data_IF_127107883115
#
_entry.id   IF_127107883115
#
_cell.length_a   1.000
_cell.length_b   1.000
_cell.length_c   1.000
_cell.angle_alpha   90.00
_cell.angle_beta   90.00
_cell.angle_gamma   90.00
#
_symmetry.space_group_name_H-M   'P 1'
#
loop_
_entity.id
_entity.type
_entity.pdbx_description
1 polymer ?
#
# COMPACT_ATOMS: atom_id res chain seq x y z
N UNK A 1 21.63 -20.22 -11.25
CA UNK A 1 21.60 -18.77 -11.97
C UNK A 1 21.30 -19.02 -13.22
N UNK A 2 20.05 -18.95 -14.04
CA UNK A 2 19.41 -19.44 -14.90
C UNK A 2 19.41 -17.96 -15.34
N UNK A 3 20.02 -17.57 -16.67
CA UNK A 3 20.24 -16.11 -16.80
C UNK A 3 18.91 -15.30 -17.35
N UNK A 4 17.75 -16.01 -17.56
CA UNK A 4 16.62 -15.59 -17.40
C UNK A 4 15.22 -16.08 -16.50
N UNK A 5 15.64 -16.30 -15.62
CA UNK A 5 15.05 -16.48 -14.53
C UNK A 5 14.75 -15.03 -13.38
N UNK A 6 13.72 -14.74 -12.90
CA UNK A 6 13.55 -13.86 -12.39
C UNK A 6 13.88 -14.23 -11.09
N UNK A 7 14.51 -13.54 -9.88
CA UNK A 7 14.90 -13.88 -8.71
C UNK A 7 14.21 -13.79 -8.18
N UNK A 8 13.73 -14.68 -7.05
CA UNK A 8 13.04 -15.46 -6.20
C UNK A 8 12.24 -14.17 -5.05
N UNK A 9 13.22 -12.94 -4.87
CA UNK A 9 12.82 -12.17 -4.09
C UNK A 9 12.44 -10.97 -5.31
N UNK A 10 12.51 -10.88 -6.25
CA UNK A 10 11.91 -10.18 -7.23
C UNK A 10 10.41 -10.27 -7.56
N UNK A 11 10.80 -11.44 -7.92
CA UNK A 11 9.35 -12.52 -7.90
C UNK A 11 8.06 -11.59 -6.64
N UNK A 12 9.09 -12.16 -5.04
CA UNK A 12 8.02 -11.93 -3.90
C UNK A 12 8.01 -10.42 -3.93
N UNK A 13 8.36 -9.49 -4.17
CA UNK A 13 8.57 -7.50 -3.91
C UNK A 13 7.62 -7.53 -5.17
N UNK A 14 7.28 -8.20 -6.66
CA UNK A 14 6.31 -7.52 -7.10
C UNK A 14 4.93 -8.20 -6.95
N UNK A 15 4.69 -9.89 -6.50
CA UNK A 15 3.78 -9.84 -5.99
C UNK A 15 3.08 -9.54 -4.37
N UNK A 16 3.83 -8.94 -3.63
CA UNK A 16 3.63 -8.26 -2.28
C UNK A 16 3.36 -6.99 -2.71
N UNK A 17 3.93 -5.87 -3.48
CA UNK A 17 3.88 -4.57 -3.96
C UNK A 17 2.18 -4.63 -4.80
N UNK A 18 1.80 -5.68 -5.62
CA UNK A 18 0.62 -5.53 -6.37
C UNK A 18 -0.44 -6.24 -6.03
N UNK A 19 -0.63 -7.26 -4.93
CA UNK A 19 -1.54 -7.84 -4.57
C UNK A 19 -1.81 -8.11 -2.91
N UNK A 20 -0.56 -7.71 -2.49
CA UNK A 20 -0.95 -7.98 -1.31
C UNK A 20 -0.80 -5.96 0.05
N UNK A 21 0.01 -5.86 -0.83
CA UNK A 21 0.72 -4.21 0.63
C UNK A 21 -0.95 -3.40 0.19
N UNK A 22 -1.76 -2.94 -0.63
CA UNK A 22 -2.89 -2.04 -0.49
C UNK A 22 -4.23 -2.93 0.40
N UNK A 23 -4.23 -4.25 -0.10
CA UNK A 23 -5.56 -5.32 0.43
C UNK A 23 -5.10 -5.08 2.08
N UNK A 24 -3.87 -5.72 2.51
CA UNK A 24 -3.77 -5.47 3.45
C UNK A 24 -3.81 -3.82 4.48
N UNK A 25 -3.09 -3.04 3.83
CA UNK A 25 -3.60 -1.38 3.99
C UNK A 25 -4.87 -1.42 4.59
N UNK A 26 -5.71 -1.78 3.21
CA UNK A 26 -6.97 -1.08 3.25
C UNK A 26 -7.79 -1.92 4.75
N UNK A 27 -7.36 -3.64 4.56
CA UNK A 27 -8.18 -3.90 5.88
C UNK A 27 -7.49 -3.40 7.04
N UNK A 28 -6.33 -2.96 7.32
CA UNK A 28 -5.66 -2.22 8.14
C UNK A 28 -6.80 -0.81 9.03
N UNK A 29 -6.76 -0.06 7.64
CA UNK A 29 -6.97 1.22 7.78
C UNK A 29 -8.86 1.34 7.77
N UNK A 30 -9.41 -0.04 7.53
CA UNK A 30 -11.33 0.09 7.91
C UNK A 30 -10.79 -0.65 9.27
N UNK A 31 -10.17 -1.35 9.77
CA UNK A 31 -10.52 -2.08 10.53
C UNK A 31 -10.44 -0.48 11.94
N UNK A 32 -8.97 0.53 11.49
CA UNK A 32 -9.11 1.20 12.42
C UNK A 32 -10.03 2.14 12.21
N UNK A 33 -10.74 2.31 10.83
CA UNK A 33 -12.00 3.63 11.07
C UNK A 33 -12.93 3.06 11.51
N UNK A 34 -13.32 1.83 11.89
CA UNK A 34 -14.34 1.39 13.06
C UNK A 34 -14.08 1.53 14.43
N UNK A 35 -13.07 1.01 14.70
CA UNK A 35 -12.80 1.29 15.96
C UNK A 35 -12.27 1.83 16.71
N UNK A 36 -11.55 3.33 15.68
CA UNK A 36 -10.76 4.49 16.45
C UNK A 36 -12.30 5.43 16.51
N UNK A 37 -11.80 7.12 17.16
CA UNK A 37 -12.75 7.79 17.38
C UNK A 37 -12.01 9.10 17.05
N UNK A 38 -12.47 9.94 16.77
CA UNK A 38 -12.02 11.55 16.40
C UNK A 38 -11.45 11.33 15.01
N UNK A 39 -9.91 12.31 15.83
CA UNK A 39 -9.09 12.70 14.07
C UNK A 39 -8.17 11.25 13.85
N UNK A 40 -8.44 10.25 14.92
CA UNK A 40 -7.46 9.36 14.23
C UNK A 40 -8.31 7.94 12.91
N UNK A 41 -9.82 8.36 13.61
CA UNK A 41 -10.55 7.81 12.41
C UNK A 41 -11.13 8.53 11.17
N UNK A 42 -10.36 9.61 11.17
CA UNK A 42 -10.45 10.60 10.02
C UNK A 42 -9.05 10.33 8.65
N UNK A 43 -8.13 9.84 10.05
CA UNK A 43 -6.68 9.60 9.00
C UNK A 43 -7.02 8.49 8.65
N UNK A 44 -7.40 7.13 9.44
CA UNK A 44 -7.53 5.84 9.04
C UNK A 44 -8.98 5.94 7.68
N UNK A 45 -9.40 6.67 7.90
CA UNK A 45 -10.22 6.17 6.50
C UNK A 45 -9.94 6.65 4.88
N UNK A 46 -8.78 8.55 5.67
CA UNK A 46 -8.35 8.62 4.00
C UNK A 46 -7.37 7.88 3.88
N UNK A 47 -6.42 6.99 4.84
CA UNK A 47 -5.65 5.99 4.02
C UNK A 47 -6.51 4.88 3.19
N UNK A 48 -7.77 4.43 4.01
CA UNK A 48 -8.49 3.71 3.39
C UNK A 48 -9.04 3.66 1.84
N UNK A 49 -9.24 5.40 1.44
CA UNK A 49 -9.56 5.76 0.26
C UNK A 49 -8.47 5.89 -0.53
N UNK A 50 -7.25 6.22 -0.32
CA UNK A 50 -6.04 5.90 -1.16
C UNK A 50 -5.69 4.64 -1.26
N UNK A 51 -5.90 4.05 -0.37
CA UNK A 51 -5.38 2.10 -0.95
C UNK A 51 -6.79 1.55 -1.28
N UNK A 52 -8.03 2.01 -1.75
CA UNK A 52 -8.94 1.36 -2.41
C UNK A 52 -8.64 1.93 -4.02
N UNK A 53 -8.14 3.45 -4.17
CA UNK A 53 -7.87 4.10 -4.90
C UNK A 53 -6.29 3.62 -5.52
N UNK A 54 -5.91 2.66 -5.32
CA UNK A 54 -4.57 2.03 -5.64
C UNK A 54 -5.00 0.75 -6.26
N UNK A 55 -5.99 -0.16 -5.24
CA UNK A 55 -6.69 -0.94 -6.06
C UNK A 55 -7.37 -0.87 -6.91
N UNK A 56 -8.00 0.04 -7.36
CA UNK A 56 -8.97 0.26 -8.33
C UNK A 56 -8.41 0.10 -9.88
N UNK A 57 -7.58 0.98 -9.39
CA UNK A 57 -6.56 1.40 -10.50
C UNK A 57 -5.81 0.00 -10.65
N UNK A 58 -5.31 -0.90 -9.88
CA UNK A 58 -4.27 -2.47 -10.13
C UNK A 58 -5.72 -3.16 -10.86
N UNK A 59 -6.55 -3.15 -9.97
CA UNK A 59 -7.68 -3.92 -11.03
C UNK A 59 -8.27 -3.64 -12.17
N UNK A 60 -8.36 -2.05 -12.81
CA UNK A 60 -9.36 -1.68 -13.71
C UNK A 60 -8.77 -1.87 -14.99
N UNK A 61 -7.47 -2.75 -15.49
CA UNK A 61 -7.41 -3.45 -16.36
C UNK A 61 -8.05 -4.44 -16.78
N UNK A 62 -8.46 -5.53 -15.43
CA UNK A 62 -9.74 -6.37 -15.68
C UNK A 62 -10.99 -6.30 -15.61
N UNK A 63 -11.24 -5.06 -15.34
CA UNK A 63 -12.68 -4.92 -15.74
C UNK A 63 -12.75 -3.80 -17.22
N UNK A 64 -12.12 -3.04 -17.82
CA UNK A 64 -11.77 -2.97 -19.05
C UNK A 64 -12.05 -1.39 -18.92
N UNK A 65 -11.55 -0.81 -17.69
CA UNK A 65 -11.37 0.50 -17.15
C UNK A 65 -10.49 1.02 -17.11
N UNK A 66 -9.66 0.88 -18.08
CA UNK A 66 -7.73 1.40 -17.69
C UNK A 66 -7.88 2.17 -19.03
N UNK A 67 -8.84 2.88 -19.72
CA UNK A 67 -9.09 3.90 -21.04
C UNK A 67 -9.71 4.98 -20.27
N UNK A 68 -8.48 6.36 -20.84
CA UNK A 68 -8.65 7.78 -20.67
C UNK A 68 -7.71 8.13 -19.98
N UNK A 69 -7.35 9.52 -20.04
CA UNK A 69 -6.35 10.54 -18.91
C UNK A 69 -6.02 9.89 -17.84
N UNK A 70 -7.14 10.09 -17.00
CA UNK A 70 -7.40 9.89 -15.61
C UNK A 70 -6.78 9.03 -15.15
N UNK A 71 -6.78 7.24 -15.77
CA UNK A 71 -6.42 6.03 -15.23
C UNK A 71 -4.92 6.66 -16.00
N UNK A 72 -4.26 6.80 -17.09
CA UNK A 72 -2.60 6.99 -17.34
C UNK A 72 -1.93 7.96 -16.48
N UNK A 73 -2.78 9.28 -16.03
CA UNK A 73 -1.79 9.97 -14.89
C UNK A 73 -1.69 9.26 -13.92
N UNK A 74 -2.58 8.28 -13.69
CA UNK A 74 -3.04 8.20 -11.84
C UNK A 74 -1.64 6.51 -11.80
N UNK A 75 -1.81 6.03 -13.37
CA UNK A 75 -1.29 4.84 -12.87
C UNK A 75 0.48 5.25 -13.61
N UNK A 76 0.68 6.45 -14.42
CA UNK A 76 1.74 6.58 -14.41
C UNK A 76 2.53 6.90 -12.83
N UNK A 77 1.70 7.89 -12.28
CA UNK A 77 1.85 8.01 -10.66
C UNK A 77 2.33 7.03 -9.88
N UNK A 78 1.73 5.67 -10.09
CA UNK A 78 1.80 4.43 -9.46
C UNK A 78 3.15 3.67 -9.72
N UNK A 79 3.48 4.03 -11.11
CA UNK A 79 4.78 3.52 -11.75
C UNK A 79 6.12 4.21 -11.24
N UNK A 80 5.74 5.17 -10.73
CA UNK A 80 7.28 6.70 -10.53
C UNK A 80 8.25 5.55 -9.44
N UNK A 81 9.22 5.59 -9.48
CA UNK A 81 9.93 5.16 -8.17
C UNK A 81 9.61 3.87 -7.96
N UNK A 82 9.65 2.52 -8.96
CA UNK A 82 9.06 1.54 -9.29
C UNK A 82 7.51 1.15 -7.96
N UNK A 83 7.18 2.18 -7.98
CA UNK A 83 5.28 2.36 -7.46
C UNK A 83 5.73 2.31 -5.76
N UNK A 84 6.46 2.14 -5.22
CA UNK A 84 7.46 2.49 -3.77
C UNK A 84 6.55 3.93 -3.01
N UNK A 85 7.24 5.02 -3.92
CA UNK A 85 6.53 6.17 -3.51
C UNK A 85 4.66 6.15 -3.38
N UNK A 86 4.43 4.96 -4.00
CA UNK A 86 2.66 5.40 -3.94
C UNK A 86 2.26 4.76 -2.84
N UNK A 87 2.90 3.86 -2.76
CA UNK A 87 2.37 2.69 -1.79
C UNK A 87 2.84 3.59 -0.09
N UNK A 88 3.63 4.33 0.05
CA UNK A 88 4.02 5.14 1.00
C UNK A 88 3.13 6.22 1.27
N UNK A 89 2.89 7.00 0.29
CA UNK A 89 1.92 7.83 0.32
C UNK A 89 0.60 7.31 0.43
N UNK A 90 0.08 6.06 0.16
CA UNK A 90 -0.85 5.75 0.81
C UNK A 90 -0.71 5.34 2.38
N UNK A 91 0.12 4.55 2.79
CA UNK A 91 0.45 4.38 4.02
C UNK A 91 0.53 5.28 4.98
N UNK A 92 0.78 6.44 4.47
CA UNK A 92 1.02 7.90 5.36
C UNK A 92 -0.28 8.40 6.28
N UNK A 93 -1.03 8.25 5.93
CA UNK A 93 -2.42 8.41 6.70
C UNK A 93 -2.70 7.63 7.68
N UNK A 94 -2.06 6.47 7.98
CA UNK A 94 -2.64 5.13 8.87
C UNK A 94 -1.36 5.15 9.35
N UNK A 95 -0.28 6.14 9.61
CA UNK A 95 0.89 5.71 9.95
C UNK A 95 0.68 7.13 11.12
N UNK A 96 -0.07 8.72 10.16
CA UNK A 96 -0.41 9.39 11.26
C UNK A 96 -1.41 8.93 12.29
N UNK A 97 -2.83 8.44 11.83
CA UNK A 97 -3.31 7.92 12.71
C UNK A 97 -3.21 7.25 13.93
N UNK A 98 -2.07 6.76 14.15
CA UNK A 98 -1.21 6.19 14.93
C UNK A 98 -0.69 7.10 16.43
N UNK A 99 -0.28 8.56 15.42
CA UNK A 99 0.12 9.51 16.93
C UNK A 99 -1.11 10.43 17.27
N UNK A 100 -2.35 10.13 16.30
CA UNK A 100 -3.66 11.19 16.53
C UNK A 100 -4.47 10.96 18.39
N UNK A 101 -5.06 11.59 18.63
CA UNK A 101 -6.12 11.74 19.72
C UNK A 101 -7.55 10.49 19.40
N UNK A 102 -7.55 9.51 20.19
CA UNK A 102 -8.46 8.54 19.68
C UNK A 102 -8.30 7.52 19.13
N UNK A 103 -6.57 7.35 19.37
CA UNK A 103 -6.12 6.04 19.02
C UNK A 103 -6.95 4.91 19.91
N UNK A 104 -6.81 3.60 19.35
CA UNK A 104 -7.12 2.33 19.95
C UNK A 104 -6.64 1.59 19.24
N UNK A 105 -6.34 -0.27 19.80
CA UNK A 105 -5.40 -1.44 18.84
C UNK A 105 -4.28 -1.42 18.69
N UNK A 106 -3.70 -0.89 19.73
CA UNK A 106 -1.84 -0.98 19.61
C UNK A 106 -1.63 -1.98 18.42
N UNK A 107 -1.88 -3.10 17.77
CA UNK A 107 -1.99 -4.46 17.26
C UNK A 107 -1.99 -3.93 15.60
N UNK A 108 -2.81 -2.89 15.30
CA UNK A 108 -2.95 -2.23 14.47
C UNK A 108 -2.12 -1.50 13.97
N UNK A 109 -1.12 -0.76 14.74
CA UNK A 109 0.28 -0.16 14.60
C UNK A 109 1.72 -0.77 14.14
N UNK A 110 1.56 -2.04 15.23
CA UNK A 110 2.11 -3.21 14.78
C UNK A 110 2.58 -3.72 13.48
N UNK A 111 1.35 -4.16 13.19
CA UNK A 111 1.03 -4.88 11.56
C UNK A 111 1.58 -4.07 10.86
N UNK A 112 0.86 -2.41 10.90
CA UNK A 112 1.34 -1.84 9.68
C UNK A 112 2.82 -1.54 9.54
N UNK A 113 3.31 -1.48 10.84
CA UNK A 113 5.21 -0.90 11.17
C UNK A 113 5.91 -2.10 10.51
N UNK A 114 5.47 -3.63 10.85
CA UNK A 114 5.73 -4.53 10.21
C UNK A 114 5.68 -4.70 8.20
N UNK A 115 4.10 -3.82 7.98
CA UNK A 115 4.15 -4.40 6.75
C UNK A 115 4.99 -3.31 5.90
N UNK A 116 5.12 -2.03 6.00
CA UNK A 116 5.90 -1.30 5.89
C UNK A 116 7.55 -1.63 5.84
N UNK A 117 7.57 -2.34 7.00
CA UNK A 117 9.06 -3.06 7.03
C UNK A 117 9.38 -3.79 6.01
N UNK A 118 8.35 -4.80 5.35
CA UNK A 118 8.47 -5.82 4.59
C UNK A 118 8.35 -6.03 3.45
N UNK A 119 7.79 -4.43 3.10
CA UNK A 119 8.15 -3.60 1.45
C UNK A 119 9.37 -3.74 1.40
N UNK A 120 9.89 -2.25 2.33
CA UNK A 120 11.01 -1.61 2.45
C UNK A 120 12.26 -2.75 2.30
N UNK A 121 12.23 -4.11 3.63
CA UNK A 121 13.17 -5.20 3.50
C UNK A 121 13.16 -5.65 1.97
N UNK A 122 12.23 -6.24 1.46
CA UNK A 122 12.20 -6.67 0.28
C UNK A 122 12.40 -6.03 -1.01
N UNK A 123 12.07 -4.32 -1.11
CA UNK A 123 12.51 -3.50 -1.52
C UNK A 123 14.11 -3.39 -1.78
N UNK A 124 15.01 -3.08 -0.09
CA UNK A 124 15.82 -3.15 -0.20
C UNK A 124 17.05 -4.37 -0.81
N UNK A 125 16.60 -5.24 -0.47
CA UNK A 125 17.13 -6.81 -0.62
C UNK A 125 17.70 -6.82 -2.34
N UNK A 126 16.34 -6.61 -2.88
CA UNK A 126 16.25 -6.41 -4.34
C UNK A 126 17.64 -5.32 -5.10
N UNK A 127 17.62 -4.18 -4.41
CA UNK A 127 18.53 -3.38 -5.04
C UNK A 127 19.84 -3.64 -4.73
N UNK A 128 20.11 -4.28 -3.43
CA UNK A 128 21.53 -5.34 -3.79
C UNK A 128 22.15 -6.47 -4.40
N UNK A 129 21.26 -6.79 -4.92
CA UNK A 129 20.99 -8.30 -6.27
C UNK A 129 21.38 -7.46 -7.71
#
# INVERSE_FOLDING_TARGET
MTFFEPSPLLLALIFVRTFVYLEVLALLALARGLIARGPARLAALLALLLALAGLALTFAPALNLNQGPVFAMASQAMTQGQGLPALLLASAPLLVSAMLPGRRAAWIDALHVILIGGLLGLWAATRWL
#
